data_IF_673878956623
#
_entry.id   IF_673878956623
#
_cell.length_a   1.000
_cell.length_b   1.000
_cell.length_c   1.000
_cell.angle_alpha   90.00
_cell.angle_beta   90.00
_cell.angle_gamma   90.00
#
_symmetry.space_group_name_H-M   'P 1'
#
loop_
_entity.id
_entity.type
_entity.pdbx_description
1 polymer ?
#
# COMPACT_ATOMS: atom_id res chain seq x y z
N UNK A 1 22.97 11.17 -13.56
CA UNK A 1 22.81 12.43 -12.76
C UNK A 1 22.62 13.31 -13.87
N UNK A 2 23.76 13.48 -14.83
CA UNK A 2 23.05 14.47 -15.41
C UNK A 2 22.14 14.96 -16.52
N UNK A 3 21.21 13.55 -16.95
CA UNK A 3 20.52 14.40 -17.38
C UNK A 3 19.18 14.15 -16.76
N UNK A 4 18.90 13.54 -15.16
CA UNK A 4 18.43 14.14 -14.45
C UNK A 4 18.15 15.37 -13.91
N UNK A 5 19.40 15.99 -13.99
CA UNK A 5 19.40 17.47 -13.73
C UNK A 5 18.63 18.17 -14.74
N UNK A 6 19.22 17.79 -16.24
CA UNK A 6 18.69 18.77 -17.30
C UNK A 6 17.14 18.27 -17.16
N UNK A 7 16.40 17.41 -17.04
CA UNK A 7 15.30 17.49 -16.86
C UNK A 7 14.56 18.01 -15.39
N UNK A 8 14.94 17.57 -14.37
CA UNK A 8 14.21 18.37 -13.22
C UNK A 8 14.56 19.87 -13.20
N UNK A 9 15.25 20.60 -14.70
CA UNK A 9 15.79 22.25 -14.18
C UNK A 9 16.73 22.38 -13.37
N UNK A 10 17.19 21.74 -12.69
CA UNK A 10 18.33 21.85 -11.35
C UNK A 10 20.11 21.69 -11.93
N UNK A 11 20.83 22.23 -11.33
CA UNK A 11 22.33 21.99 -11.52
C UNK A 11 22.74 20.59 -11.09
N UNK A 12 23.86 20.03 -11.58
CA UNK A 12 24.41 18.72 -11.18
C UNK A 12 24.80 18.89 -9.72
N UNK A 13 25.49 19.80 -9.55
CA UNK A 13 25.83 19.94 -8.37
C UNK A 13 24.56 20.14 -7.13
N UNK A 14 23.40 20.67 -7.29
CA UNK A 14 22.80 20.06 -6.56
C UNK A 14 22.29 19.20 -6.10
N UNK A 15 22.05 18.15 -7.24
CA UNK A 15 21.48 16.74 -6.76
C UNK A 15 22.43 16.36 -5.99
N UNK A 16 23.85 16.18 -6.18
CA UNK A 16 24.72 15.88 -5.54
C UNK A 16 24.96 16.52 -4.45
N UNK A 17 24.94 17.46 -4.03
CA UNK A 17 24.14 17.80 -2.61
C UNK A 17 23.54 17.31 -1.76
N UNK A 18 23.17 16.23 -2.36
CA UNK A 18 21.60 15.32 -1.95
C UNK A 18 21.39 14.26 -2.11
N UNK A 19 22.26 14.08 -3.40
CA UNK A 19 22.20 12.56 -3.61
C UNK A 19 23.81 12.03 -3.67
N UNK A 20 24.38 11.05 -3.05
CA UNK A 20 25.87 10.76 -3.51
C UNK A 20 25.68 9.88 -4.20
N UNK A 21 24.87 9.30 -4.87
CA UNK A 21 24.83 8.20 -6.49
C UNK A 21 23.85 8.60 -6.72
N UNK A 22 23.20 7.81 -8.29
CA UNK A 22 21.96 7.90 -8.97
C UNK A 22 21.20 6.60 -8.22
N UNK A 23 22.13 5.83 -7.58
CA UNK A 23 21.06 4.39 -6.96
C UNK A 23 20.64 4.97 -5.47
N UNK A 24 21.70 6.05 -5.15
CA UNK A 24 21.58 6.86 -3.41
C UNK A 24 20.17 7.78 -3.96
N UNK A 25 19.86 8.10 -5.08
CA UNK A 25 18.78 9.12 -5.64
C UNK A 25 17.54 7.56 -5.72
N UNK A 26 17.47 6.57 -6.50
CA UNK A 26 16.86 5.70 -6.89
C UNK A 26 16.07 5.34 -5.07
N UNK A 27 16.76 5.01 -4.27
CA UNK A 27 16.24 4.94 -2.76
C UNK A 27 15.22 5.88 -2.63
N UNK A 28 15.88 7.24 -2.66
CA UNK A 28 14.90 8.44 -2.21
C UNK A 28 13.70 8.20 -3.00
N UNK A 29 13.63 8.20 -4.11
CA UNK A 29 12.50 7.84 -4.90
C UNK A 29 11.68 6.34 -4.86
N UNK A 30 12.21 5.81 -4.27
CA UNK A 30 11.37 4.71 -3.30
C UNK A 30 10.48 4.88 -2.31
N UNK A 31 11.57 5.17 -0.99
CA UNK A 31 11.13 5.86 -0.15
C UNK A 31 9.83 6.86 -0.27
N UNK A 32 10.15 7.88 -1.05
CA UNK A 32 8.88 9.07 -1.32
C UNK A 32 7.83 8.28 -1.81
N UNK A 33 7.53 7.12 -2.72
CA UNK A 33 6.49 6.64 -3.06
C UNK A 33 6.35 5.53 -2.13
N UNK A 34 6.59 5.20 -1.06
CA UNK A 34 6.26 4.49 -0.21
C UNK A 34 5.73 5.12 0.86
N UNK A 35 5.54 6.48 1.04
CA UNK A 35 5.61 7.45 2.05
C UNK A 35 4.49 7.71 1.08
N UNK A 36 3.96 8.82 -0.27
CA UNK A 36 2.90 8.92 -0.73
C UNK A 36 1.53 8.05 -0.53
N UNK A 37 2.49 6.25 -0.91
CA UNK A 37 0.94 5.46 -0.51
C UNK A 37 0.24 5.23 0.58
N UNK A 38 1.19 5.81 1.80
CA UNK A 38 0.33 5.72 2.81
C UNK A 38 -0.37 7.00 3.46
N UNK A 39 0.06 8.03 2.67
CA UNK A 39 -0.59 9.61 2.64
C UNK A 39 -1.90 8.87 2.01
N UNK A 40 -2.38 9.26 0.43
CA UNK A 40 -3.56 8.44 0.34
C UNK A 40 -4.13 7.62 1.29
N UNK A 41 -3.70 6.63 1.70
CA UNK A 41 -4.83 6.08 2.91
C UNK A 41 -5.20 6.57 4.24
N UNK A 42 -4.35 7.75 4.62
CA UNK A 42 -4.35 8.44 5.88
C UNK A 42 -5.25 9.64 5.57
N UNK A 43 -5.61 10.25 4.62
CA UNK A 43 -6.35 11.09 4.17
C UNK A 43 -7.76 10.02 3.36
N UNK A 44 -7.79 9.11 2.94
CA UNK A 44 -9.15 8.45 2.71
C UNK A 44 -9.78 8.16 3.48
N UNK A 45 -9.10 7.50 5.24
CA UNK A 45 -9.72 7.26 6.43
C UNK A 45 -9.94 8.77 7.10
N UNK A 46 -9.47 9.64 7.11
CA UNK A 46 -9.72 10.88 7.39
C UNK A 46 -10.21 10.92 9.29
N UNK A 47 -11.10 11.66 9.44
CA UNK A 47 -11.39 11.77 11.24
C UNK A 47 -12.41 11.04 11.45
N UNK A 48 -12.86 9.80 10.62
CA UNK A 48 -14.16 8.86 10.44
C UNK A 48 -13.86 8.61 12.05
N UNK A 49 -15.54 8.95 12.66
CA UNK A 49 -15.93 8.16 13.98
C UNK A 49 -16.34 6.94 13.88
N UNK A 50 -17.04 6.68 13.05
CA UNK A 50 -18.05 4.96 12.55
C UNK A 50 -16.59 4.31 12.24
N UNK A 51 -16.70 3.09 12.58
CA UNK A 51 -16.39 2.04 12.44
C UNK A 51 -15.92 1.51 10.85
N UNK A 52 -17.56 1.39 10.38
CA UNK A 52 -17.76 0.85 9.22
C UNK A 52 -17.86 1.97 8.42
N UNK A 53 -18.24 3.10 8.46
CA UNK A 53 -17.44 3.96 7.47
C UNK A 53 -15.95 4.30 7.79
N UNK A 54 -14.97 4.12 8.28
CA UNK A 54 -13.57 3.62 8.45
C UNK A 54 -13.12 2.73 8.01
N UNK A 55 -13.61 1.81 7.61
CA UNK A 55 -13.48 0.78 6.85
C UNK A 55 -14.20 0.74 5.27
N UNK A 56 -14.93 1.45 5.03
CA UNK A 56 -15.11 1.30 3.17
C UNK A 56 -14.45 2.72 2.77
N UNK A 57 -13.75 3.66 3.84
CA UNK A 57 -13.17 4.76 3.84
C UNK A 57 -11.64 4.24 3.13
N UNK A 58 -11.27 3.62 4.23
CA UNK A 58 -9.88 2.46 3.81
C UNK A 58 -9.61 1.80 2.68
N UNK A 59 -10.73 0.84 2.31
CA UNK A 59 -10.53 -0.07 1.48
C UNK A 59 -10.99 1.24 -0.28
N UNK A 60 -11.18 2.27 0.12
CA UNK A 60 -11.58 3.13 -1.37
C UNK A 60 -9.95 3.38 -1.23
N UNK A 61 -9.55 3.81 -0.34
CA UNK A 61 -8.16 4.35 0.10
C UNK A 61 -7.10 3.19 -1.02
N UNK A 62 -7.29 1.86 -0.47
CA UNK A 62 -6.84 1.17 -1.02
C UNK A 62 -6.73 0.78 -2.53
N UNK A 63 -8.25 0.82 -3.07
CA UNK A 63 -8.13 0.81 -4.19
C UNK A 63 -7.70 2.12 -5.14
N UNK A 64 -7.81 3.32 -4.13
CA UNK A 64 -6.37 4.49 -5.16
C UNK A 64 -5.12 3.80 -4.98
N UNK A 65 -4.42 3.57 -3.83
CA UNK A 65 -3.07 3.38 -3.76
C UNK A 65 -2.66 2.17 -4.75
N UNK A 66 -3.51 1.17 -4.94
CA UNK A 66 -2.81 -0.22 -5.67
C UNK A 66 -2.98 0.35 -7.00
N UNK A 67 -4.14 1.51 -7.77
CA UNK A 67 -4.02 1.98 -9.18
C UNK A 67 -2.93 2.86 -9.19
N UNK A 68 -2.76 3.81 -8.12
CA UNK A 68 -1.73 4.31 -8.53
C UNK A 68 0.03 4.06 -8.67
N UNK A 69 -0.20 3.13 -7.45
CA UNK A 69 0.93 2.27 -6.87
C UNK A 69 1.43 1.13 -8.45
N UNK A 70 0.26 0.71 -8.84
CA UNK A 70 0.82 -0.39 -10.29
C UNK A 70 1.38 0.25 -11.42
N UNK A 71 1.75 1.32 -11.30
CA UNK A 71 1.94 2.76 -12.39
C UNK A 71 3.50 2.85 -12.13
N UNK A 72 3.68 3.25 -10.86
CA UNK A 72 5.05 3.24 -10.33
C UNK A 72 5.87 2.20 -10.11
N UNK A 73 5.49 1.43 -9.87
CA UNK A 73 5.93 0.08 -8.96
C UNK A 73 7.01 -0.81 -9.86
N UNK A 74 7.24 -0.41 -11.37
CA UNK A 74 8.21 -1.12 -11.72
C UNK A 74 9.39 -0.65 -11.03
N UNK A 75 9.55 1.11 -10.85
CA UNK A 75 10.67 1.46 -10.81
C UNK A 75 11.10 1.26 -9.23
N UNK A 76 10.60 0.45 -8.44
CA UNK A 76 10.34 -0.20 -6.90
C UNK A 76 11.19 -1.70 -6.96
N UNK A 77 10.41 -2.48 -8.36
CA UNK A 77 11.04 -3.88 -8.13
C UNK A 77 12.42 -3.48 -8.87
N UNK A 78 12.31 -2.30 -10.22
CA UNK A 78 13.94 -2.26 -11.02
C UNK A 78 15.43 -1.93 -9.50
N UNK A 79 14.92 -1.06 -8.52
CA UNK A 79 15.56 -0.76 -7.38
C UNK A 79 16.35 -2.18 -6.70
N UNK A 80 15.29 -3.61 -6.69
CA UNK A 80 16.32 -4.44 -6.06
C UNK A 80 17.29 -5.30 -6.88
N UNK A 81 17.73 -5.08 -8.39
CA UNK A 81 18.06 -5.18 -9.37
C UNK A 81 19.71 -4.21 -9.60
N UNK A 82 19.21 -2.68 -9.02
CA UNK A 82 20.13 -2.04 -9.08
C UNK A 82 20.92 -2.10 -8.25
N UNK A 83 20.29 -2.19 -6.91
CA UNK A 83 21.18 -2.39 -5.32
C UNK A 83 22.31 -3.56 -5.47
N UNK A 84 21.61 -5.20 -6.11
CA UNK A 84 21.74 -6.22 -5.40
C UNK A 84 23.50 -6.44 -5.00
N UNK A 85 24.49 -5.37 -6.10
CA UNK A 85 25.72 -5.41 -6.05
C UNK A 85 26.29 -5.05 -4.80
N UNK A 86 25.58 -3.93 -4.13
CA UNK A 86 25.71 -2.65 -2.58
C UNK A 86 24.96 -3.13 -1.87
N UNK A 87 26.09 -3.89 -0.46
CA UNK A 87 25.59 -4.88 0.31
C UNK A 87 24.79 -3.39 1.43
N UNK A 88 24.82 -2.53 1.54
CA UNK A 88 24.73 -1.13 2.01
C UNK A 88 23.16 -0.39 1.64
N UNK A 89 23.30 0.00 0.37
CA UNK A 89 22.35 0.20 -0.48
C UNK A 89 21.06 -1.02 -0.10
N UNK A 90 21.39 -2.25 -0.33
CA UNK A 90 20.17 -3.46 -0.27
C UNK A 90 19.98 -3.59 0.60
N UNK A 91 20.66 -3.07 2.29
CA UNK A 91 20.15 -3.06 3.70
C UNK A 91 19.24 -2.04 3.92
N UNK A 92 19.52 -0.61 3.29
CA UNK A 92 18.64 0.88 3.38
C UNK A 92 17.34 0.04 2.46
N UNK A 93 17.30 -0.20 1.39
CA UNK A 93 16.29 -0.59 0.99
C UNK A 93 15.51 -1.57 1.61
N UNK A 94 15.91 -2.89 2.34
CA UNK A 94 15.35 -3.63 3.18
C UNK A 94 14.54 -2.81 4.29
N UNK A 95 15.54 -2.14 4.97
CA UNK A 95 14.71 -1.17 6.07
C UNK A 95 13.59 -0.79 6.02
N UNK A 96 13.77 0.23 4.76
CA UNK A 96 12.77 0.81 4.27
C UNK A 96 11.38 0.16 3.88
N UNK A 97 11.18 -0.52 3.04
CA UNK A 97 10.63 -1.51 3.02
C UNK A 97 9.91 -2.51 4.25
N UNK A 98 10.41 -2.82 5.11
CA UNK A 98 10.12 -3.47 6.41
C UNK A 98 9.59 -2.66 6.82
N UNK A 99 9.97 -1.42 7.14
CA UNK A 99 9.80 -0.31 8.08
C UNK A 99 8.06 -0.23 7.74
N UNK A 100 7.82 0.47 6.32
CA UNK A 100 6.66 0.60 5.27
C UNK A 100 5.76 -0.68 5.89
N UNK A 101 6.15 -1.80 5.23
CA UNK A 101 5.35 -2.57 6.15
C UNK A 101 4.67 -3.17 7.51
N UNK A 102 5.86 -2.61 8.34
CA UNK A 102 5.19 -2.78 9.92
C UNK A 102 4.28 -1.70 10.21
N UNK A 103 4.45 -0.04 9.87
CA UNK A 103 3.85 0.47 9.89
C UNK A 103 2.55 0.72 9.79
N UNK A 104 2.26 -0.33 8.27
CA UNK A 104 0.84 -0.60 8.15
C UNK A 104 0.28 -1.49 8.27
N UNK A 105 1.16 -2.74 8.91
CA UNK A 105 0.31 -3.87 9.73
C UNK A 105 -0.14 -3.47 10.86
N UNK A 106 0.54 -2.55 11.62
CA UNK A 106 -0.14 -1.75 13.16
C UNK A 106 -0.99 -0.75 12.83
N UNK A 107 -1.06 -0.32 11.79
CA UNK A 107 -2.22 0.39 11.58
C UNK A 107 -3.56 -0.04 11.37
N UNK A 108 -3.38 -1.09 10.89
CA UNK A 108 -4.08 -2.00 10.17
C UNK A 108 -5.10 -2.88 11.29
N UNK A 109 -3.80 -3.10 12.29
CA UNK A 109 -4.39 -4.10 13.78
C UNK A 109 -4.94 -3.05 14.60
N UNK A 110 -4.35 -1.42 14.64
CA UNK A 110 -5.51 -0.91 15.91
C UNK A 110 -6.61 -0.27 15.23
N UNK A 111 -6.57 -0.71 13.80
CA UNK A 111 -8.19 -0.43 12.98
C UNK A 111 -9.48 -1.34 13.23
N UNK A 112 -8.61 -2.85 13.46
CA UNK A 112 -9.45 -3.94 13.82
C UNK A 112 -9.87 -4.19 15.07
N UNK A 113 -8.76 -3.93 16.05
CA UNK A 113 -9.06 -3.81 17.50
C UNK A 113 -10.23 -2.69 17.49
N UNK A 114 -9.79 -1.59 17.27
CA UNK A 114 -11.19 -0.50 17.63
C UNK A 114 -12.29 -1.56 17.07
N UNK A 115 -12.65 -1.69 16.20
CA UNK A 115 -13.80 -2.00 15.60
C UNK A 115 -13.82 -3.21 16.28
N UNK A 116 -13.80 -4.21 16.73
CA UNK A 116 -13.95 -5.49 17.38
C UNK A 116 -14.54 -4.53 18.99
N UNK A 117 -13.67 -3.56 19.36
CA UNK A 117 -13.78 -2.89 20.89
C UNK A 117 -15.60 -2.90 20.74
N UNK A 118 -15.51 -1.74 19.56
CA UNK A 118 -17.04 -1.51 19.46
C UNK A 118 -17.86 -1.93 18.94
N UNK A 119 -17.72 -3.12 18.86
CA UNK A 119 -18.93 -4.67 18.38
C UNK A 119 -19.07 -3.87 16.97
N UNK A 120 -18.31 -3.53 15.89
CA UNK A 120 -18.79 -3.11 14.90
C UNK A 120 -18.15 -4.49 13.52
N UNK A 121 -16.87 -4.94 14.36
CA UNK A 121 -16.21 -6.65 13.42
C UNK A 121 -16.68 -6.98 14.90
N UNK A 122 -16.50 -8.60 13.71
CA UNK A 122 -16.73 -9.87 15.08
C UNK A 122 -15.67 -10.54 15.60
N UNK A 123 -16.06 -10.32 16.75
CA UNK A 123 -14.64 -10.46 18.05
C UNK A 123 -14.24 -11.91 17.88
N UNK A 124 -14.53 -13.12 16.54
CA UNK A 124 -13.66 -14.41 16.64
C UNK A 124 -12.64 -14.47 15.86
N UNK A 125 -12.58 -13.08 14.75
CA UNK A 125 -11.36 -13.15 14.00
C UNK A 125 -10.11 -12.99 14.62
N UNK A 126 -9.32 -13.52 14.53
CA UNK A 126 -7.39 -13.52 14.82
C UNK A 126 -6.93 -12.30 13.83
N UNK A 127 -6.77 -11.14 14.76
CA UNK A 127 -6.26 -10.01 13.78
C UNK A 127 -5.19 -9.88 12.81
N UNK A 128 -3.96 -11.07 13.56
CA UNK A 128 -2.85 -10.88 13.02
C UNK A 128 -2.61 -11.45 11.52
N UNK A 129 -3.57 -12.82 11.29
CA UNK A 129 -3.41 -13.64 10.23
C UNK A 129 -4.53 -12.86 9.40
N UNK A 130 -5.36 -12.05 9.52
CA UNK A 130 -6.37 -10.82 8.99
C UNK A 130 -5.72 -9.81 8.43
N UNK A 131 -4.40 -9.70 9.15
CA UNK A 131 -3.76 -8.27 8.83
C UNK A 131 -2.74 -8.69 7.56
N UNK A 132 -2.15 -9.65 7.63
CA UNK A 132 -0.97 -10.96 6.77
C UNK A 132 -1.68 -10.63 5.43
N UNK A 133 -3.18 -11.17 5.58
CA UNK A 133 -3.57 -11.69 4.24
C UNK A 133 -4.12 -10.19 3.70
N UNK A 134 -4.92 -9.09 4.22
CA UNK A 134 -4.88 -7.71 3.63
C UNK A 134 -3.78 -7.58 3.28
N UNK A 135 -2.65 -7.26 3.58
CA UNK A 135 -0.84 -6.90 3.16
C UNK A 135 -0.67 -7.70 1.91
N UNK A 136 -0.80 -9.03 1.89
CA UNK A 136 -0.99 -9.87 0.98
C UNK A 136 -1.61 -9.45 -0.95
N UNK A 137 -2.77 -9.55 0.04
CA UNK A 137 -3.82 -8.86 -1.02
C UNK A 137 -3.46 -7.58 -1.85
N UNK A 138 -3.11 -6.60 -0.98
CA UNK A 138 -2.58 -5.03 -1.29
C UNK A 138 -1.41 -5.38 -2.19
N UNK A 139 -0.34 -5.73 -2.29
CA UNK A 139 0.82 -6.45 -2.68
C UNK A 139 1.31 -6.82 -3.74
N UNK A 140 0.08 -7.88 -4.10
CA UNK A 140 -0.31 -8.66 -5.02
C UNK A 140 -0.88 -8.16 -6.27
N UNK A 141 -1.97 -7.47 -5.71
CA UNK A 141 -2.83 -6.58 -6.56
C UNK A 141 -1.75 -5.54 -7.50
N UNK A 142 -0.94 -4.66 -6.85
CA UNK A 142 0.10 -3.83 -7.35
C UNK A 142 1.11 -4.57 -7.82
N UNK A 143 1.78 -5.84 -7.51
CA UNK A 143 2.88 -6.76 -8.54
C UNK A 143 2.31 -7.14 -9.75
N UNK A 144 0.93 -7.46 -9.92
CA UNK A 144 0.06 -8.02 -11.03
C UNK A 144 -0.31 -6.68 -11.92
N UNK A 145 -0.79 -5.21 -11.45
CA UNK A 145 -1.07 -4.17 -12.22
C UNK A 145 0.42 -3.86 -13.23
N UNK A 146 1.31 -4.44 -12.82
CA UNK A 146 2.38 -4.09 -13.26
C UNK A 146 2.25 -4.34 -15.14
N UNK A 147 1.74 -6.20 -15.19
CA UNK A 147 1.08 -6.91 -16.29
C UNK A 147 0.43 -7.58 -16.75
N UNK A 148 -0.78 -6.85 -15.41
CA UNK A 148 -2.37 -7.43 -15.70
C UNK A 148 -2.84 -5.80 -15.00
N UNK A 149 -2.97 -4.78 -16.00
CA UNK A 149 -3.67 -3.77 -15.61
C UNK A 149 -5.41 -3.99 -15.36
N UNK A 150 -5.67 -4.83 -16.30
CA UNK A 150 -7.48 -5.86 -15.71
C UNK A 150 -7.66 -5.38 -14.66
N UNK A 151 -6.53 -6.61 -13.93
CA UNK A 151 -6.72 -6.62 -12.40
C UNK A 151 -7.01 -5.47 -11.66
N UNK A 152 -6.59 -4.29 -11.35
CA UNK A 152 -6.47 -3.05 -11.05
C UNK A 152 -7.38 -2.28 -11.09
N UNK A 153 -8.40 -2.44 -12.14
CA UNK A 153 -10.05 -2.06 -12.27
C UNK A 153 -10.58 -2.36 -10.74
N UNK A 154 -10.97 -0.14 -10.97
CA UNK A 154 -11.81 -0.69 -9.35
C UNK A 154 -12.61 -1.49 -8.93
N UNK A 155 -13.80 -1.94 -9.71
CA UNK A 155 -14.26 -2.91 -9.42
C UNK A 155 -14.23 -4.06 -9.27
N UNK A 156 -13.22 -4.89 -9.70
CA UNK A 156 -11.89 -5.94 -9.57
C UNK A 156 -11.77 -6.01 -8.20
N UNK A 157 -10.84 -4.70 -7.62
CA UNK A 157 -10.45 -4.57 -6.54
C UNK A 157 -11.43 -4.85 -5.41
N UNK A 158 -12.43 -3.84 -5.61
CA UNK A 158 -13.57 -3.61 -4.73
C UNK A 158 -14.02 -5.23 -4.62
N UNK A 159 -14.42 -5.90 -5.37
CA UNK A 159 -15.20 -7.19 -5.24
C UNK A 159 -13.82 -8.07 -4.67
N UNK A 160 -12.92 -8.07 -4.39
CA UNK A 160 -11.58 -8.84 -3.80
C UNK A 160 -11.64 -8.27 -2.52
N UNK A 161 -12.03 -6.86 -2.25
CA UNK A 161 -11.43 -6.53 -0.81
C UNK A 161 -12.82 -7.02 -0.28
N UNK A 162 -14.31 -7.00 -0.75
CA UNK A 162 -15.95 -7.23 -0.24
C UNK A 162 -15.49 -8.52 0.12
N UNK A 163 -15.08 -9.73 -0.98
CA UNK A 163 -15.41 -10.68 -0.51
C UNK A 163 -13.77 -11.66 0.62
N UNK A 164 -13.24 -10.65 1.05
CA UNK A 164 -11.81 -10.80 2.03
C UNK A 164 -13.09 -10.43 3.41
N UNK A 165 -13.35 -9.07 2.96
CA UNK A 165 -14.18 -8.46 4.26
C UNK A 165 -15.56 -9.52 5.06
N UNK A 166 -16.26 -10.19 3.55
CA UNK A 166 -17.37 -11.34 3.87
C UNK A 166 -16.99 -12.43 4.95
N UNK A 167 -16.00 -12.66 3.83
CA UNK A 167 -15.42 -14.06 4.86
C UNK A 167 -14.82 -13.56 6.51
N UNK A 168 -14.39 -12.57 6.21
CA UNK A 168 -13.41 -12.61 7.26
C UNK A 168 -14.10 -12.00 8.42
N UNK A 169 -14.88 -10.39 8.25
CA UNK A 169 -15.24 -9.69 9.21
C UNK A 169 -16.74 -9.20 9.56
N UNK A 170 -16.93 -9.80 8.66
CA UNK A 170 -18.98 -9.25 8.85
C UNK A 170 -19.50 -10.22 9.17
N UNK A 171 -20.35 -9.61 10.18
CA UNK A 171 -21.56 -10.73 10.75
C UNK A 171 -22.18 -11.41 9.42
N UNK A 172 -22.67 -12.89 9.59
CA UNK A 172 -23.48 -13.95 8.09
C UNK A 172 -24.60 -13.03 8.27
N UNK A 173 -25.39 -11.89 8.79
CA UNK A 173 -26.54 -11.59 8.51
C UNK A 173 -26.35 -9.69 7.76
N UNK A 174 -25.26 -9.27 7.42
CA UNK A 174 -25.25 -8.01 6.75
C UNK A 174 -24.42 -7.72 5.54
N UNK A 175 -24.45 -8.93 4.86
CA UNK A 175 -24.14 -8.80 3.28
C UNK A 175 -25.84 -7.99 2.68
N UNK A 176 -25.31 -7.09 1.78
CA UNK A 176 -26.62 -6.68 1.09
C UNK A 176 -27.28 -7.90 -0.28
N UNK A 177 -28.22 -8.26 -0.46
CA UNK A 177 -28.66 -9.41 -0.92
C UNK A 177 -28.48 -9.17 -2.23
N UNK A 178 -27.21 -9.74 -2.74
CA UNK A 178 -27.04 -10.12 -4.06
C UNK A 178 -28.36 -10.18 -4.62
N UNK A 179 -28.08 -9.17 -6.11
CA UNK A 179 -29.37 -9.19 -6.74
C UNK A 179 -29.21 -10.84 -7.81
N UNK A 180 -30.79 -11.08 -7.68
CA UNK A 180 -30.63 -12.98 -8.38
C UNK A 180 -30.58 -12.57 -9.79
N UNK A 181 -29.48 -13.13 -10.28
CA UNK A 181 -29.00 -13.63 -11.33
C UNK A 181 -30.09 -13.37 -12.73
#
# INVERSE_FOLDING_TARGET
MEDIAGRARVSKGTLYNHFESKEDLLLAVVEDRLQLGSEIVEMAVGTAIEPRLALARTVEGLIQVIGFQATTAPVVYQAWAVVAGDLELTRRLHEALGAFFRQWAASARSTLEAGQASGAFRSDVEIEPFVQSLLALVSGFIFRGVFEPEATQPEVLRAAFDALLASSLLPPNDLPPGEPR
#
